data_IF_832136572558
#
_entry.id   IF_832136572558
#
_cell.length_a   1.000
_cell.length_b   1.000
_cell.length_c   1.000
_cell.angle_alpha   90.00
_cell.angle_beta   90.00
_cell.angle_gamma   90.00
#
_symmetry.space_group_name_H-M   'P 1'
#
loop_
_entity.id
_entity.type
_entity.pdbx_description
1 polymer ?
#
# COMPACT_ATOMS: atom_id res chain seq x y z
N UNK A 1 4.66 13.95 5.13
CA UNK A 1 4.17 13.17 5.55
C UNK A 1 5.17 11.95 6.52
N UNK A 2 6.49 11.58 5.81
CA UNK A 2 6.87 10.39 6.31
C UNK A 2 7.79 10.70 7.81
N UNK A 3 8.20 11.87 8.05
CA UNK A 3 8.85 12.86 9.05
C UNK A 3 7.94 12.73 10.05
N UNK A 4 6.87 13.16 10.11
CA UNK A 4 5.40 12.87 11.16
C UNK A 4 5.48 11.26 11.15
N UNK A 5 5.20 10.68 9.99
CA UNK A 5 4.63 9.27 10.46
C UNK A 5 5.93 8.38 11.40
N UNK A 6 7.40 8.85 10.75
CA UNK A 6 8.26 7.72 11.70
C UNK A 6 8.34 8.06 13.40
N UNK A 7 7.70 9.21 13.43
CA UNK A 7 7.87 9.49 14.97
C UNK A 7 6.89 9.40 15.88
N UNK A 8 5.48 8.76 15.27
CA UNK A 8 4.12 8.17 15.58
C UNK A 8 3.99 7.31 16.53
N UNK A 9 3.43 7.45 18.07
CA UNK A 9 3.28 6.63 18.95
C UNK A 9 1.85 6.42 19.38
N UNK A 10 1.00 6.89 18.85
CA UNK A 10 -0.85 6.55 18.88
C UNK A 10 -0.88 5.29 18.97
N UNK A 11 -0.53 3.94 19.24
CA UNK A 11 -0.54 2.78 18.99
C UNK A 11 0.26 2.11 19.99
N UNK A 12 0.05 2.51 21.68
CA UNK A 12 0.65 1.52 22.57
C UNK A 12 1.21 0.27 22.35
N UNK A 13 0.61 -0.86 22.04
CA UNK A 13 0.74 -2.09 21.82
C UNK A 13 1.59 -2.54 20.35
N UNK A 14 0.79 -1.25 19.27
CA UNK A 14 2.30 -2.25 18.15
C UNK A 14 3.57 -0.66 19.16
N UNK A 15 3.60 -0.05 19.57
CA UNK A 15 4.91 0.32 20.10
C UNK A 15 5.54 -0.55 20.75
N UNK A 16 5.08 -0.81 21.90
CA UNK A 16 5.65 -1.99 22.57
C UNK A 16 5.53 -3.21 21.63
N UNK A 17 5.44 -3.71 20.87
CA UNK A 17 5.54 -4.46 20.58
C UNK A 17 6.86 -4.70 19.05
N UNK A 18 6.94 -3.79 18.38
CA UNK A 18 7.78 -3.06 17.47
C UNK A 18 9.43 -3.18 18.22
N UNK A 19 9.38 -2.57 19.23
CA UNK A 19 10.46 -1.78 20.22
C UNK A 19 10.87 -3.50 20.99
N UNK A 20 9.90 -4.26 21.26
CA UNK A 20 10.55 -5.43 21.94
C UNK A 20 10.95 -6.65 21.10
N UNK A 21 10.48 -6.52 20.01
CA UNK A 21 11.18 -7.32 18.49
C UNK A 21 12.14 -6.85 18.37
N UNK A 22 13.06 -5.54 18.64
CA UNK A 22 14.00 -4.63 17.74
C UNK A 22 15.11 -5.11 19.33
N UNK A 23 14.34 -5.04 20.44
CA UNK A 23 15.40 -5.22 21.82
C UNK A 23 15.73 -7.26 21.67
N UNK A 24 14.65 -8.02 21.33
CA UNK A 24 14.94 -9.28 21.67
C UNK A 24 15.74 -10.15 20.52
N UNK A 25 15.35 -9.36 19.49
CA UNK A 25 15.78 -9.94 17.98
C UNK A 25 15.48 -11.38 17.33
N UNK A 26 16.06 -12.13 16.50
CA UNK A 26 15.93 -13.58 16.00
C UNK A 26 17.18 -13.58 15.72
N UNK A 27 17.47 -14.96 16.59
CA UNK A 27 18.79 -15.16 16.48
C UNK A 27 19.84 -15.10 14.84
N UNK A 28 18.72 -14.98 13.79
CA UNK A 28 19.62 -14.86 12.44
C UNK A 28 19.60 -13.49 12.05
N UNK A 29 19.32 -13.03 13.10
CA UNK A 29 19.26 -10.58 13.16
C UNK A 29 19.54 -10.51 13.71
N UNK A 30 20.38 -11.24 14.45
CA UNK A 30 21.16 -10.42 16.10
C UNK A 30 21.94 -9.53 15.87
N UNK A 31 22.70 -9.05 15.06
CA UNK A 31 23.91 -8.15 15.09
C UNK A 31 23.20 -7.07 13.79
N UNK A 32 22.36 -7.12 13.42
CA UNK A 32 21.37 -6.03 12.92
C UNK A 32 20.85 -4.86 13.36
N UNK A 33 21.00 -3.74 13.03
CA UNK A 33 20.05 -2.89 13.68
C UNK A 33 18.84 -2.63 12.83
N UNK A 34 17.61 -2.61 13.90
CA UNK A 34 16.31 -2.78 13.77
C UNK A 34 15.68 -1.25 13.66
N UNK A 35 15.08 -0.72 12.58
CA UNK A 35 14.62 0.65 12.34
C UNK A 35 13.19 0.32 13.75
N UNK A 36 12.12 -0.77 14.00
CA UNK A 36 11.77 -0.62 15.26
C UNK A 36 10.57 1.17 15.05
N UNK A 37 10.76 1.46 14.15
CA UNK A 37 9.55 2.71 13.83
C UNK A 37 8.20 2.06 12.91
N UNK A 38 7.27 3.09 13.17
CA UNK A 38 6.16 3.24 11.82
C UNK A 38 6.88 3.51 10.49
N UNK A 39 6.76 2.04 9.38
CA UNK A 39 7.48 1.91 8.49
C UNK A 39 6.83 2.84 7.17
N UNK A 40 6.99 4.11 6.41
CA UNK A 40 6.87 4.52 5.25
C UNK A 40 6.31 4.33 4.17
N UNK A 41 5.51 4.35 3.32
CA UNK A 41 5.31 3.55 1.68
C UNK A 41 6.72 4.17 1.39
N UNK A 42 6.93 2.97 0.51
CA UNK A 42 8.20 3.01 -0.30
C UNK A 42 7.98 2.39 -1.61
N UNK A 43 8.44 3.58 -2.71
CA UNK A 43 8.45 3.67 -4.53
C UNK A 43 7.89 5.01 -5.09
N UNK A 44 7.88 5.19 -6.40
CA UNK A 44 7.33 6.13 -7.26
C UNK A 44 6.22 7.22 -6.23
N UNK A 45 6.59 8.43 -6.36
CA UNK A 45 6.20 9.99 -5.69
C UNK A 45 4.58 10.02 -6.97
N UNK A 46 4.88 9.57 -8.09
CA UNK A 46 4.12 9.70 -9.31
C UNK A 46 3.08 8.39 -9.33
N UNK A 47 3.31 7.33 -9.22
CA UNK A 47 2.86 6.50 -9.18
C UNK A 47 1.46 6.40 -9.77
N UNK A 48 1.49 5.19 -10.73
CA UNK A 48 0.11 5.05 -11.62
C UNK A 48 -0.68 4.12 -10.77
N UNK A 49 0.07 2.82 -9.66
CA UNK A 49 -0.47 1.73 -9.37
C UNK A 49 -0.08 2.21 -7.86
N UNK A 50 -0.61 1.76 -6.53
CA UNK A 50 -0.29 1.73 -5.22
C UNK A 50 -0.58 0.26 -5.09
N UNK A 51 0.13 -0.47 -4.35
CA UNK A 51 0.09 -1.55 -3.72
C UNK A 51 -0.20 -1.59 -2.10
N UNK A 52 -1.17 -1.91 -1.50
CA UNK A 52 -1.68 -1.99 -0.67
C UNK A 52 -1.85 -3.62 -0.17
N UNK A 53 -0.79 -3.84 1.12
CA UNK A 53 -0.72 -4.66 2.35
C UNK A 53 -1.53 -4.43 3.47
N UNK A 54 -0.68 -5.24 4.48
CA UNK A 54 -1.66 -5.68 5.93
C UNK A 54 -0.85 -4.69 6.80
N UNK A 55 0.44 -5.19 6.81
CA UNK A 55 0.85 -4.27 8.21
C UNK A 55 2.58 -4.79 8.06
N UNK A 56 3.91 -3.95 8.38
CA UNK A 56 5.27 -4.16 8.48
C UNK A 56 5.49 -5.82 9.14
N UNK A 57 5.80 -6.79 8.45
CA UNK A 57 6.06 -8.06 9.11
C UNK A 57 7.34 -7.75 10.37
N UNK A 58 7.48 -8.33 11.69
CA UNK A 58 8.10 -8.27 12.74
C UNK A 58 9.72 -8.17 12.24
N UNK A 59 10.42 -9.06 11.28
CA UNK A 59 11.92 -9.14 11.45
C UNK A 59 12.04 -8.80 10.15
N UNK A 60 10.71 -8.80 9.40
CA UNK A 60 11.22 -7.67 7.85
C UNK A 60 11.06 -6.12 7.76
N UNK A 61 10.32 -5.78 7.34
CA UNK A 61 9.83 -4.38 7.44
C UNK A 61 9.96 -3.68 8.84
N UNK A 62 9.75 -4.11 10.11
CA UNK A 62 10.12 -3.61 11.08
C UNK A 62 11.57 -3.88 11.21
N UNK A 63 12.08 -4.83 10.63
CA UNK A 63 13.72 -4.31 10.95
C UNK A 63 14.34 -3.56 9.92
N UNK A 64 14.21 -3.55 9.02
CA UNK A 64 14.87 -2.82 7.64
C UNK A 64 14.27 -1.48 7.29
N UNK A 65 13.14 -1.34 7.59
CA UNK A 65 12.67 0.55 7.74
C UNK A 65 12.03 0.68 6.13
N UNK A 66 12.15 -0.64 5.48
CA UNK A 66 10.97 -0.39 3.77
C UNK A 66 10.14 -1.46 3.62
N UNK A 67 8.73 -1.02 3.39
CA UNK A 67 7.96 -2.26 3.16
C UNK A 67 8.29 -3.14 2.21
N UNK A 68 7.65 -4.64 2.75
CA UNK A 68 8.25 -5.93 1.98
C UNK A 68 9.38 -6.09 2.08
N UNK A 69 10.68 -5.74 2.84
CA UNK A 69 11.94 -5.80 2.62
C UNK A 69 12.32 -6.65 3.90
N UNK A 70 13.11 -7.91 3.32
CA UNK A 70 13.95 -8.24 4.21
C UNK A 70 13.47 -9.52 4.84
N UNK A 71 12.10 -10.02 4.14
CA UNK A 71 11.13 -11.29 4.16
C UNK A 71 10.53 -12.02 2.64
N UNK A 72 9.79 -13.58 3.37
CA UNK A 72 9.68 -14.44 2.06
C UNK A 72 8.51 -13.27 0.93
N UNK A 73 7.58 -12.66 2.07
CA UNK A 73 6.74 -11.78 1.34
C UNK A 73 6.96 -10.83 0.14
N UNK A 74 8.23 -9.89 0.74
CA UNK A 74 8.90 -9.07 0.02
C UNK A 74 9.76 -9.95 -1.10
N UNK A 75 10.22 -11.07 -0.91
CA UNK A 75 11.15 -11.58 -1.93
C UNK A 75 10.06 -12.40 -3.26
N UNK A 76 8.71 -12.91 -2.84
CA UNK A 76 7.29 -12.73 -3.77
C UNK A 76 7.29 -11.84 -4.68
N UNK A 77 6.88 -10.25 -3.18
CA UNK A 77 6.27 -9.21 -4.53
C UNK A 77 7.35 -8.76 -5.16
N UNK A 78 8.61 -8.65 -5.20
CA UNK A 78 9.88 -8.05 -5.76
C UNK A 78 10.25 -9.16 -6.75
N UNK A 79 10.30 -9.75 -6.66
CA UNK A 79 10.64 -10.65 -7.82
C UNK A 79 9.40 -10.46 -8.50
N UNK A 80 8.28 -10.95 -8.68
CA UNK A 80 7.20 -10.54 -9.65
C UNK A 80 7.44 -9.03 -10.11
N UNK A 81 7.45 -7.75 -9.30
CA UNK A 81 7.77 -6.19 -9.61
C UNK A 81 8.77 -6.33 -10.73
N UNK A 82 9.62 -7.22 -10.88
CA UNK A 82 10.89 -6.95 -11.47
C UNK A 82 10.35 -8.20 -13.04
N UNK A 83 9.87 -8.93 -12.90
CA UNK A 83 9.71 -9.54 -13.93
C UNK A 83 8.28 -9.05 -14.99
N UNK A 84 7.50 -8.14 -13.86
CA UNK A 84 6.19 -7.37 -14.90
C UNK A 84 7.31 -5.78 -14.83
N UNK A 85 8.31 -5.68 -15.00
CA UNK A 85 8.82 -4.51 -15.53
C UNK A 85 8.75 -3.04 -14.63
N UNK A 86 8.11 -2.93 -12.98
CA UNK A 86 7.82 -2.21 -11.96
C UNK A 86 8.69 -1.78 -10.73
N UNK A 87 9.88 -2.61 -11.04
CA UNK A 87 10.78 -2.68 -10.07
C UNK A 87 12.55 -3.38 -11.00
N UNK A 88 13.20 -2.40 -10.79
CA UNK A 88 14.55 -2.48 -11.40
C UNK A 88 15.58 -3.54 -10.92
N UNK A 89 15.19 -4.42 -9.58
CA UNK A 89 15.35 -5.50 -9.34
C UNK A 89 15.11 -6.86 -8.58
N UNK A 90 14.70 -7.85 -8.51
CA UNK A 90 14.02 -9.03 -8.17
C UNK A 90 14.54 -8.92 -6.65
N UNK A 91 15.46 -8.46 -5.95
CA UNK A 91 15.11 -8.71 -4.57
C UNK A 91 15.58 -7.52 -3.67
N UNK A 92 15.06 -7.54 -2.40
CA UNK A 92 14.60 -6.29 -1.43
C UNK A 92 15.33 -7.30 0.03
N UNK A 93 16.12 -6.47 0.72
CA UNK A 93 17.08 -7.23 1.37
C UNK A 93 17.78 -6.17 2.49
N UNK A 94 17.85 -5.27 1.88
CA UNK A 94 17.73 -3.66 2.85
C UNK A 94 17.28 -2.40 2.34
N UNK A 95 17.25 -1.47 3.00
CA UNK A 95 16.64 -0.28 2.34
C UNK A 95 17.15 0.76 1.94
N UNK A 96 18.64 0.51 1.43
CA UNK A 96 19.89 0.55 0.94
C UNK A 96 20.61 0.04 -0.06
N UNK A 97 19.68 -1.16 -0.61
CA UNK A 97 20.13 -2.22 -1.87
C UNK A 97 20.10 -2.00 -3.10
N UNK A 98 19.69 -0.66 -3.30
CA UNK A 98 19.46 0.15 -5.05
C UNK A 98 18.04 -0.31 -5.24
N UNK A 99 17.33 -1.03 -4.42
CA UNK A 99 15.81 -0.96 -5.31
C UNK A 99 15.00 0.37 -5.60
N UNK A 100 14.89 -0.04 -6.51
CA UNK A 100 14.17 1.49 -7.22
C UNK A 100 12.95 0.62 -7.53
N UNK A 101 11.45 1.34 -7.95
CA UNK A 101 10.03 1.18 -8.34
C UNK A 101 9.65 2.00 -9.74
N UNK A 102 9.35 1.54 -10.23
CA UNK A 102 8.38 2.34 -11.30
C UNK A 102 7.67 2.70 -11.74
N UNK A 103 6.84 3.83 -11.44
CA UNK A 103 5.34 3.56 -11.85
C UNK A 103 4.31 3.13 -10.53
N UNK A 104 4.91 2.17 -9.73
CA UNK A 104 4.51 1.80 -8.41
C UNK A 104 5.13 2.37 -7.05
N UNK A 105 3.68 2.24 -6.46
CA UNK A 105 4.24 2.77 -4.79
C UNK A 105 3.52 1.70 -3.61
N UNK A 106 4.18 1.20 -2.52
CA UNK A 106 4.16 -0.07 -1.86
C UNK A 106 3.29 0.42 -1.05
N UNK A 107 2.28 0.61 0.13
CA UNK A 107 1.71 1.03 1.32
C UNK A 107 1.76 -0.18 2.09
N UNK A 108 0.76 0.30 3.37
CA UNK A 108 0.00 -0.60 4.15
C UNK A 108 -0.83 0.31 4.70
N UNK A 109 -2.43 -0.11 5.69
CA UNK A 109 -3.17 0.62 6.18
C UNK A 109 -2.73 0.18 7.49
N UNK A 110 -1.71 -0.51 7.88
CA UNK A 110 -1.27 -0.08 9.51
C UNK A 110 0.23 0.01 9.51
N UNK A 111 1.04 0.56 9.93
CA UNK A 111 2.21 1.01 9.31
C UNK A 111 3.74 0.61 10.71
N UNK A 112 3.34 -0.10 11.56
CA UNK A 112 3.82 -0.88 12.66
C UNK A 112 3.81 -2.35 12.77
N UNK A 113 4.87 -3.02 12.75
CA UNK A 113 4.43 -4.49 13.09
C UNK A 113 3.40 -4.67 14.34
N UNK A 114 2.48 -5.73 14.20
CA UNK A 114 1.75 -6.13 14.77
C UNK A 114 2.04 -7.32 15.56
N UNK A 115 1.57 -7.85 16.61
CA UNK A 115 1.76 -9.45 17.09
C UNK A 115 1.03 -9.98 16.11
N UNK A 116 1.37 -11.37 15.73
CA UNK A 116 1.04 -12.25 15.12
C UNK A 116 0.70 -12.38 13.77
N UNK A 117 0.75 -10.81 13.17
CA UNK A 117 0.63 -10.10 11.84
C UNK A 117 -1.13 -9.76 11.76
N UNK A 118 -1.25 -9.33 13.37
CA UNK A 118 -2.79 -9.35 13.43
C UNK A 118 -3.18 -8.16 14.21
N UNK A 119 -3.24 -7.08 13.23
CA UNK A 119 -3.51 -5.31 13.90
C UNK A 119 -5.13 -5.31 14.22
N UNK A 120 -5.76 -5.04 15.14
CA UNK A 120 -6.87 -4.28 15.71
C UNK A 120 -7.09 -3.54 14.55
N UNK A 121 -8.91 -3.83 15.01
CA UNK A 121 -9.95 -2.62 13.77
C UNK A 121 -9.52 -1.23 14.46
N UNK A 122 -9.23 -0.77 15.89
CA UNK A 122 -8.37 0.24 16.26
C UNK A 122 -7.58 0.97 16.01
N UNK A 123 -6.46 -0.32 16.23
CA UNK A 123 -5.01 0.71 15.83
C UNK A 123 -5.13 0.71 14.06
N UNK A 124 -5.77 -0.02 13.42
CA UNK A 124 -6.22 0.41 11.87
C UNK A 124 -6.91 1.98 11.68
N UNK A 125 -8.19 1.69 13.10
CA UNK A 125 -8.46 3.36 12.80
C UNK A 125 -7.52 4.83 12.73
N UNK A 126 -6.68 4.09 13.82
CA UNK A 126 -5.54 5.29 14.59
C UNK A 126 -4.63 5.40 13.25
N UNK A 127 -4.36 4.39 12.41
CA UNK A 127 -3.41 4.52 11.86
C UNK A 127 -4.38 4.97 9.83
N UNK A 128 -5.24 4.96 10.11
CA UNK A 128 -6.40 5.04 8.43
C UNK A 128 -5.70 6.48 8.09
N UNK A 129 -5.22 7.93 9.38
CA UNK A 129 -5.15 9.02 8.24
C UNK A 129 -4.02 9.30 7.48
N UNK A 130 -2.88 7.93 7.84
CA UNK A 130 -1.61 7.97 6.71
C UNK A 130 -1.79 7.77 6.02
N UNK A 131 -2.76 6.18 5.27
CA UNK A 131 -3.35 5.40 4.06
C UNK A 131 -4.14 6.69 3.52
N UNK A 132 -5.31 7.52 4.08
CA UNK A 132 -5.46 8.35 3.66
C UNK A 132 -4.88 9.20 2.74
N UNK A 133 -3.85 9.84 4.15
CA UNK A 133 -3.30 11.36 3.26
C UNK A 133 -2.27 10.65 1.97
N UNK A 134 -2.12 9.32 2.04
CA UNK A 134 -0.68 8.58 0.86
C UNK A 134 -2.22 8.50 -0.17
N UNK A 135 -3.02 8.41 -0.15
CA UNK A 135 -3.95 7.97 -1.50
C UNK A 135 -4.13 9.70 -1.86
N UNK A 136 -4.21 10.73 -0.99
CA UNK A 136 -4.34 12.02 -1.42
C UNK A 136 -3.12 12.56 -2.30
N UNK A 137 -2.24 12.07 -1.66
CA UNK A 137 -1.08 12.93 -2.49
C UNK A 137 -1.05 12.86 -3.74
N UNK A 138 -0.93 10.45 -4.07
CA UNK A 138 -1.16 10.40 -5.12
C UNK A 138 -2.39 10.40 -6.04
N UNK A 139 -3.47 11.44 -5.66
CA UNK A 139 -4.55 11.01 -6.12
C UNK A 139 -4.52 11.95 -7.71
N UNK A 140 -3.28 12.52 -7.85
CA UNK A 140 -3.35 12.85 -9.21
C UNK A 140 -2.85 11.90 -9.90
N UNK A 141 -2.05 10.67 -9.83
CA UNK A 141 -1.57 10.41 -10.52
C UNK A 141 -1.97 8.60 -10.47
N UNK A 142 -2.53 8.52 -9.10
CA UNK A 142 -2.68 7.01 -9.26
C UNK A 142 -4.05 6.55 -10.07
N UNK A 143 -3.99 5.39 -10.41
CA UNK A 143 -5.46 4.77 -11.18
C UNK A 143 -5.73 3.76 -11.31
N UNK A 144 -4.69 2.73 -10.35
CA UNK A 144 -5.14 1.37 -10.16
C UNK A 144 -4.33 1.46 -8.36
N UNK A 145 -5.26 0.29 -7.56
CA UNK A 145 -5.11 -0.04 -6.13
C UNK A 145 -5.02 -1.56 -6.39
N UNK A 146 -3.66 -2.01 -6.55
CA UNK A 146 -3.47 -3.72 -6.02
C UNK A 146 -3.41 -4.02 -4.76
N UNK A 147 -4.62 -4.90 -4.00
CA UNK A 147 -4.66 -4.72 -2.79
C UNK A 147 -4.48 -6.18 -2.14
N UNK A 148 -3.79 -6.70 -1.32
CA UNK A 148 -3.44 -7.79 -0.95
C UNK A 148 -4.01 -8.16 0.48
N UNK A 149 -5.25 -8.75 0.16
CA UNK A 149 -5.60 -9.42 0.84
C UNK A 149 -6.92 -8.40 1.78
N UNK A 150 -8.30 -9.57 2.06
CA UNK A 150 -9.27 -9.18 2.31
C UNK A 150 -9.24 -7.59 3.67
N UNK A 151 -8.30 -8.20 4.68
CA UNK A 151 -7.59 -6.70 5.26
C UNK A 151 -7.86 -5.41 4.84
N UNK A 152 -6.49 -5.62 3.78
CA UNK A 152 -6.17 -4.08 3.33
C UNK A 152 -7.33 -3.82 2.43
N UNK A 153 -7.90 -4.80 1.65
CA UNK A 153 -9.52 -4.52 0.68
C UNK A 153 -10.26 -3.69 1.57
N UNK A 154 -10.84 -4.31 2.91
CA UNK A 154 -11.65 -3.07 3.49
C UNK A 154 -11.33 -2.28 4.07
N UNK A 155 -10.02 -1.91 4.85
CA UNK A 155 -9.44 -1.01 4.94
C UNK A 155 -9.09 0.52 3.63
N UNK A 156 -8.51 -0.35 2.77
CA UNK A 156 -8.95 1.00 1.63
C UNK A 156 -10.21 1.68 1.64
N UNK A 157 -11.34 0.13 1.04
CA UNK A 157 -12.52 0.88 0.89
C UNK A 157 -12.97 1.74 1.74
N UNK A 158 -13.31 1.73 3.40
CA UNK A 158 -13.08 2.50 4.32
C UNK A 158 -13.00 4.27 4.14
N UNK A 159 -11.25 3.44 3.81
CA UNK A 159 -10.75 5.19 3.86
C UNK A 159 -11.35 5.58 2.67
N UNK A 160 -11.31 5.39 1.07
CA UNK A 160 -11.94 5.38 0.28
C UNK A 160 -13.29 6.40 0.26
N UNK A 161 -14.13 5.42 1.17
CA UNK A 161 -15.46 6.05 1.56
C UNK A 161 -15.85 7.29 2.38
N UNK A 162 -14.98 7.68 3.49
CA UNK A 162 -14.69 8.75 4.44
C UNK A 162 -14.20 9.85 3.50
N UNK A 163 -13.24 9.67 2.28
CA UNK A 163 -12.64 10.62 1.44
C UNK A 163 -13.69 11.13 0.49
N UNK A 164 -15.06 10.62 0.44
CA UNK A 164 -15.70 10.93 -0.68
C UNK A 164 -16.05 10.10 -1.83
N UNK A 165 -15.21 8.94 -1.96
CA UNK A 165 -15.44 8.36 -2.93
C UNK A 165 -16.97 7.26 -3.11
N UNK A 166 -17.34 7.25 -4.13
CA UNK A 166 -18.65 6.34 -4.23
C UNK A 166 -18.42 4.86 -3.88
N UNK A 167 -18.58 4.05 -2.57
CA UNK A 167 -18.44 2.88 -2.80
C UNK A 167 -19.98 2.18 -2.60
N UNK A 168 -19.97 1.31 -3.58
CA UNK A 168 -20.87 0.58 -3.22
C UNK A 168 -21.45 -0.11 -2.08
N UNK A 169 -23.00 -0.29 -2.41
CA UNK A 169 -23.15 -0.73 -1.24
C UNK A 169 -24.44 -1.81 -1.91
N UNK A 170 -24.17 -3.44 -1.44
CA UNK A 170 -23.20 -3.62 -0.39
C UNK A 170 -21.84 -3.76 -1.25
N UNK A 171 -21.06 -3.99 0.28
CA UNK A 171 -19.80 -3.43 -0.33
C UNK A 171 -18.68 -4.31 -0.88
N UNK A 172 -18.11 -4.16 -2.35
CA UNK A 172 -17.59 -5.55 -3.04
C UNK A 172 -16.65 -5.81 -1.85
N UNK A 173 -17.02 -7.15 -2.53
CA UNK A 173 -16.37 -8.38 -1.44
C UNK A 173 -14.92 -8.41 -2.15
N UNK A 174 -13.98 -9.02 -0.90
CA UNK A 174 -12.73 -9.19 -1.37
C UNK A 174 -13.05 -10.55 -2.27
N UNK A 175 -11.98 -10.73 -3.47
CA UNK A 175 -11.48 -11.93 -4.02
C UNK A 175 -10.21 -12.00 -4.83
N UNK A 176 -9.70 -12.65 -5.18
CA UNK A 176 -8.63 -12.64 -6.02
C UNK A 176 -9.05 -12.91 -7.37
N UNK A 177 -8.47 -11.58 -8.37
CA UNK A 177 -8.91 -10.95 -9.36
C UNK A 177 -9.97 -10.43 -9.73
N UNK A 178 -10.25 -9.95 -8.12
CA UNK A 178 -11.61 -9.07 -8.50
C UNK A 178 -11.22 -7.35 -8.96
N UNK A 179 -11.81 -7.11 -9.50
CA UNK A 179 -11.69 -5.73 -10.19
C UNK A 179 -13.21 -4.77 -10.07
N UNK A 180 -12.44 -3.53 -9.24
CA UNK A 180 -13.55 -2.96 -9.17
C UNK A 180 -13.83 -1.38 -8.93
N UNK A 181 -14.10 -0.74 -10.16
CA UNK A 181 -14.35 0.63 -10.41
C UNK A 181 -14.57 2.01 -9.50
N UNK A 182 -13.94 2.59 -8.68
CA UNK A 182 -14.64 3.80 -7.91
C UNK A 182 -14.63 5.27 -8.60
N UNK A 183 -15.23 5.88 -8.07
CA UNK A 183 -15.54 7.09 -9.03
C UNK A 183 -15.98 8.10 -7.89
N UNK A 184 -14.96 9.25 -8.21
CA UNK A 184 -15.10 10.72 -7.06
C UNK A 184 -15.68 11.78 -7.57
N UNK A 185 -16.52 12.33 -7.41
CA UNK A 185 -17.02 13.58 -7.99
C UNK A 185 -15.41 14.95 -7.58
N UNK A 186 -15.22 15.45 -8.22
CA UNK A 186 -14.03 16.31 -7.89
C UNK A 186 -15.29 17.67 -6.86
N UNK A 187 -14.75 17.90 -5.95
CA UNK A 187 -15.53 19.27 -5.29
C UNK A 187 -16.12 20.01 -5.96
N UNK A 188 -16.75 21.15 -6.37
CA UNK A 188 -17.05 21.57 -6.72
C UNK A 188 -16.38 23.21 -6.24
N UNK A 189 -15.22 24.23 -6.40
CA UNK A 189 -15.34 25.18 -5.25
C UNK A 189 -16.83 26.20 -4.47
N UNK A 190 -16.64 25.80 -3.29
CA UNK A 190 -17.64 26.51 -2.35
C UNK A 190 -17.94 27.73 -2.68
N UNK A 191 -19.28 28.72 -2.53
CA UNK A 191 -19.22 30.17 -2.64
C UNK A 191 -17.92 30.54 -1.16
N UNK A 192 -17.48 31.11 -1.62
CA UNK A 192 -16.43 31.85 -1.12
C UNK A 192 -14.76 30.98 -1.21
N UNK A 193 -14.70 30.40 -2.21
CA UNK A 193 -13.08 30.11 -2.46
C UNK A 193 -12.35 31.32 -3.05
N UNK A 194 -11.46 31.37 -3.43
CA UNK A 194 -10.45 33.36 -3.44
C UNK A 194 -10.51 32.98 -4.91
N UNK A 195 -10.87 34.20 -5.41
CA UNK A 195 -11.01 34.38 -7.03
C UNK A 195 -9.47 34.02 -7.65
N UNK A 196 -10.27 33.33 -8.51
CA UNK A 196 -9.37 32.45 -9.12
C UNK A 196 -9.16 30.87 -9.53
N UNK A 197 -10.12 30.72 -9.06
CA UNK A 197 -10.38 28.96 -9.39
C UNK A 197 -11.96 28.83 -9.93
N UNK A 198 -11.72 29.02 -10.97
CA UNK A 198 -12.74 28.39 -12.41
C UNK A 198 -13.68 29.40 -12.82
N UNK A 199 -13.65 30.07 -13.72
CA UNK A 199 -14.84 30.84 -14.21
C UNK A 199 -16.17 30.02 -14.31
N UNK A 200 -17.42 31.14 -14.07
CA UNK A 200 -18.53 30.39 -14.09
C UNK A 200 -18.78 30.11 -15.74
N UNK A 201 -19.50 28.70 -15.62
CA UNK A 201 -19.16 28.11 -17.21
C UNK A 201 -18.08 27.24 -17.49
N UNK A 202 -17.24 27.02 -17.05
CA UNK A 202 -16.14 25.90 -17.68
C UNK A 202 -16.70 24.46 -17.40
N UNK A 203 -16.41 23.59 -18.26
CA UNK A 203 -16.86 22.21 -17.85
C UNK A 203 -16.19 21.69 -16.69
N UNK A 204 -17.41 21.03 -15.77
CA UNK A 204 -16.98 20.46 -14.75
C UNK A 204 -15.66 19.62 -14.37
N UNK A 205 -15.11 20.23 -13.16
CA UNK A 205 -13.57 19.46 -13.44
C UNK A 205 -14.10 17.54 -13.73
N UNK A 206 -12.74 17.08 -14.26
CA UNK A 206 -12.88 15.48 -14.71
C UNK A 206 -12.97 14.65 -13.95
N UNK A 207 -13.85 13.63 -13.40
CA UNK A 207 -14.37 12.76 -12.26
C UNK A 207 -13.38 11.79 -12.53
N UNK A 208 -12.54 11.77 -11.17
CA UNK A 208 -11.42 11.09 -10.66
C UNK A 208 -12.06 9.38 -10.82
N UNK A 209 -11.13 8.51 -10.98
CA UNK A 209 -11.38 7.26 -11.18
C UNK A 209 -10.52 6.21 -10.95
N UNK A 210 -10.95 5.47 -9.40
CA UNK A 210 -9.62 4.33 -9.04
C UNK A 210 -10.12 2.79 -9.05
N UNK A 211 -9.17 2.11 -9.94
CA UNK A 211 -9.48 0.78 -10.23
C UNK A 211 -9.19 -0.05 -8.76
N UNK A 212 -10.08 -0.84 -8.05
CA UNK A 212 -9.42 -1.79 -7.64
C UNK A 212 -9.18 -3.02 -7.46
N UNK A 213 -7.96 -3.76 -8.08
CA UNK A 213 -7.10 -4.94 -8.12
C UNK A 213 -7.08 -6.10 -6.93
N UNK A 214 -8.16 -6.79 -6.66
CA UNK A 214 -7.76 -8.05 -5.50
C UNK A 214 -6.87 -8.67 -5.84
N UNK A 215 -6.09 -9.11 -4.88
CA UNK A 215 -4.74 -9.96 -4.92
C UNK A 215 -4.57 -10.68 -3.48
N UNK A 216 -4.36 -12.26 -3.58
CA UNK A 216 -4.41 -12.96 -2.22
C UNK A 216 -3.07 -12.56 -2.11
N UNK A 217 -3.18 -12.31 -0.28
CA UNK A 217 -1.63 -11.93 0.22
C UNK A 217 -0.28 -12.51 -0.22
N UNK A 218 0.77 -12.10 -0.05
CA UNK A 218 2.06 -12.74 -0.42
C UNK A 218 2.39 -13.36 0.19
N UNK A 219 1.85 -13.81 1.73
CA UNK A 219 2.07 -14.28 2.68
C UNK A 219 3.01 -16.18 2.30
N UNK A 220 3.93 -16.46 3.01
CA UNK A 220 3.95 -17.59 3.31
C UNK A 220 2.73 -18.61 3.26
N UNK A 221 1.69 -18.74 4.30
CA UNK A 221 0.87 -19.32 4.03
C UNK A 221 0.32 -19.63 2.67
N UNK A 222 0.42 -18.64 2.03
CA UNK A 222 -0.71 -18.81 0.74
C UNK A 222 0.50 -18.93 -0.24
N UNK A 223 1.39 -18.81 -0.37
CA UNK A 223 3.00 -18.97 -1.05
C UNK A 223 3.07 -20.50 -1.18
N UNK A 224 3.22 -20.96 -0.08
CA UNK A 224 3.89 -22.09 0.20
C UNK A 224 2.59 -23.24 0.20
N UNK A 225 1.17 -22.89 0.22
CA UNK A 225 0.02 -23.84 -0.23
C UNK A 225 -0.31 -23.73 -1.79
N UNK A 226 0.63 -23.08 -2.74
CA UNK A 226 -0.11 -22.84 -3.78
C UNK A 226 -1.14 -21.99 -3.94
N UNK A 227 -1.86 -21.16 -2.93
CA UNK A 227 -2.96 -20.60 -2.95
C UNK A 227 -3.06 -19.34 -3.91
N UNK A 228 -1.59 -19.15 -4.04
CA UNK A 228 -1.03 -17.72 -4.72
C UNK A 228 -0.01 -18.39 -5.23
N UNK A 229 0.62 -18.31 -6.62
CA UNK A 229 1.28 -18.72 -7.51
C UNK A 229 1.93 -17.57 -8.04
N UNK A 230 3.58 -17.64 -8.68
CA UNK A 230 4.08 -16.32 -9.32
C UNK A 230 3.04 -16.07 -10.59
N UNK A 231 3.01 -16.72 -11.27
CA UNK A 231 1.96 -16.64 -12.29
C UNK A 231 0.62 -15.44 -11.84
N UNK A 232 -0.03 -16.05 -10.94
CA UNK A 232 -1.03 -15.55 -10.75
C UNK A 232 -0.86 -13.87 -9.99
N UNK A 233 0.18 -13.16 -9.41
CA UNK A 233 0.64 -12.35 -9.10
C UNK A 233 0.95 -11.76 -10.17
N UNK A 234 2.18 -12.35 -11.26
CA UNK A 234 2.16 -11.55 -12.11
C UNK A 234 0.88 -10.88 -13.36
N UNK A 235 -0.04 -11.87 -13.23
CA UNK A 235 -0.88 -12.02 -14.07
C UNK A 235 -1.89 -10.02 -13.19
N UNK A 236 -2.04 -10.04 -12.06
CA UNK A 236 -2.81 -8.97 -11.58
C UNK A 236 -1.58 -7.71 -11.88
N UNK A 237 -0.06 -7.82 -11.75
CA UNK A 237 0.59 -6.72 -11.99
C UNK A 237 0.38 -6.40 -13.31
N UNK A 238 0.72 -7.07 -14.02
CA UNK A 238 0.06 -6.77 -15.77
C UNK A 238 -1.00 -6.30 -16.02
N UNK A 239 -1.61 -6.61 -15.29
CA UNK A 239 -3.01 -5.87 -15.32
C UNK A 239 -3.45 -4.63 -14.68
N UNK A 240 -3.06 -4.24 -13.56
CA UNK A 240 -2.74 -2.69 -13.09
C UNK A 240 -1.81 -2.07 -14.62
N UNK A 241 -0.99 -2.44 -14.97
CA UNK A 241 -0.01 -1.99 -15.65
C UNK A 241 -1.10 -1.14 -17.36
N UNK A 242 -1.72 -2.15 -17.46
CA UNK A 242 -2.70 -2.22 -18.66
C UNK A 242 -3.71 -0.95 -17.76
N UNK A 243 -4.17 -1.08 -17.10
CA UNK A 243 -5.31 -0.19 -16.36
C UNK A 243 -4.63 1.15 -16.01
N UNK A 244 -3.38 0.90 -15.42
CA UNK A 244 -2.33 2.36 -15.36
C UNK A 244 -2.04 3.34 -16.43
N UNK A 245 -2.00 2.29 -17.44
CA UNK A 245 -1.54 3.03 -19.07
C UNK A 245 0.04 3.07 -19.10
N UNK A 246 0.70 2.07 -18.35
CA UNK A 246 2.09 2.16 -18.45
C UNK A 246 2.73 1.16 -19.41
N UNK A 247 2.09 0.82 -20.46
CA UNK A 247 3.06 0.30 -21.36
C UNK A 247 3.61 -1.04 -21.26
N UNK A 248 3.53 -1.74 -22.30
CA UNK A 248 4.43 -3.54 -22.11
C UNK A 248 5.45 -2.69 -21.30
N UNK A 249 5.98 -4.23 -20.85
CA UNK A 249 7.36 -4.40 -19.86
C UNK A 249 8.08 -4.32 -21.32
N UNK A 250 9.80 -3.61 -20.95
CA UNK A 250 10.57 -3.59 -21.63
C UNK A 250 11.21 -4.69 -21.22
#
# INVERSE_FOLDING_TARGET
>A
MDAHLVECRACPRLVAWREHVADVKRASFRDDDYWARPVPGFGDERAGIVVVGLAPAAHGANRTGRMFTGDRSGDFLFAAMHRTGLANQATSVSADDGLRLTGIRVTAPVRCAPPDNKPTPEERRRCGPYLAREVELLGATVRVAVVLGGFGWQALLSTLAEQGWAVPRPRPRFAHGAEVTLRRATPRPGPGSPPGVVPDGGPPPPEQTLTLLGCFHVSQQNTFTGRLTPQMLDDVLLRARELAGLGAPA
#
